data_IF_192323290645
#
_entry.id   IF_192323290645
#
_cell.length_a   1.000
_cell.length_b   1.000
_cell.length_c   1.000
_cell.angle_alpha   90.00
_cell.angle_beta   90.00
_cell.angle_gamma   90.00
#
_symmetry.space_group_name_H-M   'P 1'
#
loop_
_entity.id
_entity.type
_entity.pdbx_description
1 polymer ?
#
# COMPACT_ATOMS: atom_id res chain seq x y z
N UNK A 1 -9.24 -2.23 9.88
CA UNK A 1 -9.97 -3.31 10.77
C UNK A 1 -9.19 -4.80 9.58
N UNK A 2 -9.52 -5.84 10.54
CA UNK A 2 -9.81 -7.08 10.09
C UNK A 2 -10.48 -8.04 10.80
N UNK A 3 -11.50 -8.47 10.06
CA UNK A 3 -12.99 -9.08 11.22
C UNK A 3 -12.14 -10.24 11.36
N UNK A 4 -11.24 -10.74 10.69
CA UNK A 4 -10.87 -11.94 11.47
C UNK A 4 -10.13 -12.39 12.98
N UNK A 5 -9.95 -10.93 13.19
CA UNK A 5 -9.19 -11.13 14.65
C UNK A 5 -10.71 -10.86 15.29
N UNK A 6 -11.51 -10.78 15.02
CA UNK A 6 -12.72 -11.04 15.98
C UNK A 6 -13.35 -12.12 16.20
N UNK A 7 -13.29 -12.51 15.27
CA UNK A 7 -13.75 -14.32 14.72
C UNK A 7 -12.78 -14.97 15.51
N UNK A 8 -11.22 -15.03 15.39
CA UNK A 8 -10.22 -15.65 15.84
C UNK A 8 -10.69 -15.60 17.81
N UNK A 9 -11.13 -13.98 18.44
CA UNK A 9 -11.11 -13.85 19.93
C UNK A 9 -12.23 -14.88 20.22
N UNK A 10 -13.30 -14.77 19.43
CA UNK A 10 -14.74 -15.85 20.07
C UNK A 10 -13.76 -17.00 20.30
N UNK A 11 -12.68 -17.65 20.02
CA UNK A 11 -12.29 -18.78 19.96
C UNK A 11 -10.93 -18.85 21.26
N UNK A 12 -10.51 -18.15 21.15
CA UNK A 12 -8.98 -17.73 22.18
C UNK A 12 -9.04 -16.76 23.06
N UNK A 13 -8.78 -17.39 24.43
CA UNK A 13 -8.98 -16.07 25.59
C UNK A 13 -7.67 -14.97 25.44
N UNK A 14 -8.18 -13.93 25.58
CA UNK A 14 -6.84 -13.12 25.03
C UNK A 14 -6.65 -11.56 25.92
N UNK A 15 -5.63 -11.14 26.11
CA UNK A 15 -5.69 -9.48 27.09
C UNK A 15 -5.68 -8.80 25.81
N UNK A 16 -5.02 -8.94 24.74
CA UNK A 16 -5.13 -7.91 23.69
C UNK A 16 -5.80 -8.15 22.74
N UNK A 17 -5.91 -7.96 21.28
CA UNK A 17 -6.15 -7.55 20.15
C UNK A 17 -5.62 -6.67 19.14
N UNK A 18 -4.24 -6.99 18.63
CA UNK A 18 -3.65 -6.03 18.00
C UNK A 18 -4.00 -6.35 16.25
N UNK A 19 -4.44 -5.06 15.87
CA UNK A 19 -4.58 -5.21 14.20
C UNK A 19 -3.02 -5.00 13.71
N UNK A 20 -2.65 -5.31 12.23
CA UNK A 20 -1.72 -4.80 11.67
C UNK A 20 -1.84 -2.91 11.34
N UNK A 21 -0.58 -2.42 11.64
CA UNK A 21 -0.62 -1.01 11.35
C UNK A 21 -0.09 -0.69 9.70
N UNK A 22 -1.26 0.76 8.88
CA UNK A 22 -0.61 0.90 7.79
C UNK A 22 -0.38 2.76 7.72
N UNK A 23 0.91 3.26 8.23
CA UNK A 23 1.38 4.45 7.98
C UNK A 23 0.75 4.96 7.26
N UNK A 24 -0.13 6.51 7.45
CA UNK A 24 -0.27 7.14 5.87
C UNK A 24 0.04 8.40 6.36
N UNK A 25 1.40 8.86 5.55
CA UNK A 25 1.95 10.40 5.89
C UNK A 25 1.35 11.33 5.20
N UNK A 26 0.64 12.30 5.78
CA UNK A 26 0.47 13.54 5.10
C UNK A 26 1.40 14.33 4.81
N UNK A 27 0.99 14.67 3.08
CA UNK A 27 1.73 15.22 2.12
C UNK A 27 1.45 16.50 1.62
N UNK A 28 1.99 17.98 2.35
CA UNK A 28 1.32 19.24 1.78
C UNK A 28 1.13 18.68 0.08
N UNK A 29 -0.16 19.42 -0.46
CA UNK A 29 -0.11 19.53 -1.87
C UNK A 29 0.59 19.85 -2.70
N UNK A 30 0.76 19.43 -4.28
CA UNK A 30 1.59 19.54 -5.30
C UNK A 30 0.38 20.51 -5.96
N UNK A 31 1.03 22.09 -5.81
CA UNK A 31 0.66 22.99 -7.02
C UNK A 31 1.77 23.13 -7.98
N UNK A 32 1.32 23.85 -8.97
CA UNK A 32 1.93 24.34 -10.18
C UNK A 32 3.44 24.96 -9.95
N UNK A 33 4.50 24.22 -9.95
CA UNK A 33 6.03 24.50 -10.28
C UNK A 33 6.61 23.93 -8.68
N UNK A 34 6.26 23.39 -7.72
CA UNK A 34 6.83 22.64 -6.37
C UNK A 34 7.88 22.19 -7.10
N UNK A 35 7.98 21.84 -8.21
CA UNK A 35 9.18 20.82 -8.38
C UNK A 35 10.50 22.03 -8.87
N UNK A 36 10.18 23.41 -8.79
CA UNK A 36 11.07 24.28 -9.20
C UNK A 36 11.69 25.24 -8.54
N UNK A 37 11.56 24.46 -7.32
CA UNK A 37 12.63 24.47 -6.19
C UNK A 37 12.51 26.21 -5.31
N UNK A 38 11.22 26.50 -5.13
CA UNK A 38 10.42 27.82 -4.09
C UNK A 38 10.33 26.95 -2.92
N UNK A 39 11.15 26.71 -2.38
CA UNK A 39 10.89 26.70 -0.69
C UNK A 39 11.05 25.38 0.12
N UNK A 40 9.64 25.23 -0.30
CA UNK A 40 9.43 23.56 0.04
C UNK A 40 9.48 22.41 -0.49
N UNK A 41 9.94 22.39 -1.90
CA UNK A 41 10.20 21.32 -2.95
C UNK A 41 10.82 19.82 -2.22
N UNK A 42 11.87 20.49 -1.16
CA UNK A 42 13.32 19.36 -1.22
C UNK A 42 12.54 18.92 -0.17
N UNK A 43 12.27 19.28 1.22
CA UNK A 43 11.37 18.11 2.55
C UNK A 43 10.55 17.47 2.40
N UNK A 44 9.22 17.78 1.25
CA UNK A 44 8.50 17.35 0.31
C UNK A 44 8.89 16.17 -0.36
N UNK A 45 9.57 16.24 -0.94
CA UNK A 45 10.28 14.74 -1.70
C UNK A 45 10.30 13.95 -1.06
N UNK A 46 11.15 14.93 -0.51
CA UNK A 46 12.24 13.86 0.77
C UNK A 46 11.39 12.63 1.46
N UNK A 47 9.95 13.05 1.81
CA UNK A 47 9.11 12.12 2.91
C UNK A 47 8.22 10.84 1.34
N UNK A 48 7.74 11.42 0.72
CA UNK A 48 7.30 10.98 -0.71
C UNK A 48 8.22 9.60 -1.13
N UNK A 49 9.51 10.02 -0.75
CA UNK A 49 10.63 9.14 -0.66
C UNK A 49 10.84 8.22 -0.30
N UNK A 50 10.20 8.26 0.99
CA UNK A 50 10.44 7.01 1.90
C UNK A 50 9.20 6.44 1.97
N UNK A 51 7.84 6.94 1.31
CA UNK A 51 6.67 5.85 1.30
C UNK A 51 6.91 4.83 0.19
N UNK A 52 6.28 3.49 0.59
CA UNK A 52 6.00 2.65 -0.50
C UNK A 52 5.04 2.96 -1.32
N UNK A 53 4.05 3.74 -1.40
CA UNK A 53 2.82 3.77 -2.22
C UNK A 53 2.56 5.14 -2.37
N UNK A 54 1.59 5.69 -2.76
CA UNK A 54 0.90 7.03 -3.35
C UNK A 54 -0.49 7.06 -3.02
N UNK A 55 -1.36 7.35 -2.40
CA UNK A 55 -2.19 7.74 -2.34
C UNK A 55 -2.70 9.42 -2.91
N UNK A 56 -3.34 9.05 -4.00
CA UNK A 56 -3.34 10.91 -5.05
C UNK A 56 -4.63 10.73 -4.85
N UNK A 57 -5.18 12.10 -3.78
CA UNK A 57 -6.48 12.45 -3.11
C UNK A 57 -6.86 13.47 -4.32
N UNK A 58 -7.74 13.40 -5.36
CA UNK A 58 -8.18 14.03 -6.02
C UNK A 58 -9.99 15.00 -5.69
N UNK A 59 -9.85 16.14 -6.13
CA UNK A 59 -11.27 16.81 -5.63
C UNK A 59 -12.29 16.32 -6.91
N UNK A 60 -13.54 16.41 -6.61
CA UNK A 60 -14.50 15.80 -7.69
C UNK A 60 -15.47 16.02 -6.98
N UNK A 61 -15.85 17.13 -6.55
CA UNK A 61 -16.93 18.12 -6.03
C UNK A 61 -16.60 19.52 -6.05
N UNK A 62 -17.67 20.09 -6.16
CA UNK A 62 -17.73 21.52 -7.22
C UNK A 62 -17.92 22.51 -5.44
N UNK A 63 -16.94 23.36 -5.57
CA UNK A 63 -16.66 24.22 -3.78
C UNK A 63 -15.95 25.57 -4.79
N UNK A 64 -17.08 26.75 -4.65
CA UNK A 64 -16.86 28.09 -4.85
C UNK A 64 -15.51 28.37 -4.31
N UNK A 65 -14.91 27.71 -3.38
CA UNK A 65 -13.50 28.56 -2.80
C UNK A 65 -11.97 28.17 -3.17
N UNK A 66 -12.69 26.83 -3.80
CA UNK A 66 -11.57 26.29 -4.63
C UNK A 66 -11.92 26.02 -6.41
N UNK A 67 -12.10 27.48 -6.69
CA UNK A 67 -12.75 27.79 -7.92
C UNK A 67 -13.62 27.34 -9.03
N UNK A 68 -14.82 27.02 -8.24
CA UNK A 68 -15.68 25.88 -8.60
C UNK A 68 -15.96 24.72 -9.17
N UNK A 69 -15.89 23.80 -10.36
CA UNK A 69 -16.43 23.17 -10.78
C UNK A 69 -14.81 22.27 -10.94
N UNK A 70 -15.01 20.73 -10.37
CA UNK A 70 -13.62 20.20 -10.25
C UNK A 70 -13.44 19.63 -11.81
N UNK A 71 -11.82 20.12 -11.98
CA UNK A 71 -10.90 19.23 -13.32
C UNK A 71 -10.27 18.07 -12.78
N UNK A 72 -10.91 16.73 -12.28
CA UNK A 72 -10.19 15.56 -11.50
C UNK A 72 -9.28 15.22 -12.39
N UNK A 73 -9.08 15.23 -14.19
CA UNK A 73 -8.37 14.55 -14.65
C UNK A 73 -6.91 15.48 -15.24
N UNK A 74 -7.38 16.71 -15.28
CA UNK A 74 -6.85 18.22 -15.78
C UNK A 74 -5.14 18.11 -14.06
N UNK A 75 -5.86 17.98 -13.09
CA UNK A 75 -5.09 17.95 -11.97
C UNK A 75 -4.68 16.96 -11.47
N UNK A 76 -5.09 15.86 -11.83
CA UNK A 76 -4.22 14.45 -11.75
C UNK A 76 -2.52 14.47 -13.00
N UNK A 77 -2.93 15.36 -13.89
CA UNK A 77 -2.38 15.09 -14.98
C UNK A 77 -0.91 15.82 -14.71
N UNK A 78 -1.31 17.51 -13.52
CA UNK A 78 -0.23 18.25 -13.24
C UNK A 78 0.40 17.41 -12.27
N UNK A 79 0.32 16.75 -11.47
CA UNK A 79 0.49 16.63 -10.36
C UNK A 79 1.81 15.51 -10.40
N UNK A 80 0.83 14.38 -11.78
CA UNK A 80 2.28 13.02 -12.25
C UNK A 80 3.15 14.05 -13.03
N UNK A 81 3.12 15.30 -14.11
CA UNK A 81 4.20 15.95 -14.52
C UNK A 81 5.14 16.69 -13.74
N UNK A 82 4.73 17.13 -12.26
CA UNK A 82 5.52 17.26 -11.49
C UNK A 82 6.50 16.25 -10.75
N UNK A 83 5.53 15.27 -10.25
CA UNK A 83 6.70 14.23 -10.31
C UNK A 83 7.46 13.66 -10.79
N UNK A 84 7.14 13.95 -12.38
CA UNK A 84 7.98 13.57 -12.84
C UNK A 84 9.51 13.73 -13.45
N UNK A 85 9.12 15.54 -13.08
CA UNK A 85 9.93 16.74 -13.44
C UNK A 85 11.28 16.28 -12.45
N UNK A 86 10.61 15.76 -11.21
CA UNK A 86 11.25 15.39 -9.48
C UNK A 86 12.22 14.41 -9.71
N UNK A 87 11.30 13.89 -10.67
CA UNK A 87 12.44 12.06 -10.93
C UNK A 87 13.67 12.36 -12.31
N UNK A 88 12.91 13.06 -13.56
CA UNK A 88 14.73 13.65 -13.99
C UNK A 88 15.46 14.26 -13.45
N UNK A 89 15.43 15.24 -12.66
CA UNK A 89 16.45 15.68 -12.04
C UNK A 89 17.53 14.52 -10.95
N UNK A 90 16.46 14.00 -10.49
CA UNK A 90 17.25 12.79 -9.88
C UNK A 90 17.95 11.39 -10.90
N UNK A 91 16.93 11.20 -11.91
CA UNK A 91 18.02 10.65 -12.76
C UNK A 91 19.18 11.18 -13.51
N UNK A 92 18.80 12.60 -14.00
CA UNK A 92 20.24 13.21 -14.96
C UNK A 92 20.93 13.11 -13.74
N UNK A 93 21.27 13.63 -12.85
CA UNK A 93 22.28 14.03 -11.55
C UNK A 93 23.07 12.09 -11.67
N UNK A 94 21.99 11.02 -11.34
CA UNK A 94 23.03 9.58 -11.89
C UNK A 94 23.11 9.54 -12.48
N UNK A 95 22.56 9.73 -14.04
CA UNK A 95 23.68 9.89 -14.99
C UNK A 95 24.36 10.05 -15.23
N UNK A 96 24.83 11.26 -14.96
CA UNK A 96 26.12 12.37 -14.80
C UNK A 96 27.08 11.37 -14.15
N UNK A 97 26.95 11.03 -12.91
CA UNK A 97 27.57 9.85 -12.37
C UNK A 97 28.16 8.97 -13.05
N UNK A 98 27.01 7.88 -13.47
CA UNK A 98 27.26 6.90 -13.97
C UNK A 98 27.72 6.81 -15.15
N UNK A 99 28.59 7.63 -16.09
CA UNK A 99 28.38 7.81 -17.59
C UNK A 99 30.06 8.38 -16.86
N UNK A 100 30.30 9.38 -16.07
CA UNK A 100 31.86 9.02 -15.72
C UNK A 100 32.84 7.94 -15.41
N UNK A 101 31.81 7.04 -14.86
CA UNK A 101 32.58 5.69 -14.74
C UNK A 101 32.02 4.45 -15.76
N UNK A 102 31.34 4.54 -16.22
CA UNK A 102 31.33 4.18 -17.92
C UNK A 102 32.29 3.68 -18.56
N UNK A 103 32.82 4.62 -18.70
CA UNK A 103 34.34 5.15 -19.64
C UNK A 103 35.13 4.19 -19.34
N UNK A 104 35.48 3.78 -17.99
CA UNK A 104 36.43 3.03 -17.60
C UNK A 104 36.14 1.23 -18.18
N UNK A 105 34.68 0.77 -18.80
CA UNK A 105 34.62 -0.47 -18.71
C UNK A 105 34.19 -0.68 -18.20
N UNK A 106 33.82 -0.94 -17.25
CA UNK A 106 32.54 -1.46 -15.87
C UNK A 106 31.09 -1.66 -16.94
N UNK A 107 31.05 -2.80 -16.80
CA UNK A 107 29.91 -3.41 -17.13
C UNK A 107 28.50 -3.16 -16.85
N UNK A 108 28.50 -3.18 -15.64
CA UNK A 108 27.44 -2.34 -14.60
C UNK A 108 26.99 -1.35 -14.97
N UNK A 109 28.01 -0.26 -14.95
CA UNK A 109 27.80 1.47 -15.29
C UNK A 109 27.16 1.55 -16.48
N UNK A 110 27.63 0.69 -17.26
CA UNK A 110 27.33 1.23 -18.75
C UNK A 110 25.68 0.19 -18.76
N UNK A 111 25.20 -1.14 -18.14
CA UNK A 111 24.06 -1.33 -18.01
C UNK A 111 23.15 -0.32 -17.53
N UNK A 112 23.60 0.52 -15.98
CA UNK A 112 22.83 1.50 -15.61
C UNK A 112 22.79 2.83 -15.99
N UNK A 113 23.89 2.91 -17.03
CA UNK A 113 23.46 4.70 -17.78
C UNK A 113 22.45 4.04 -18.95
N UNK A 114 22.79 3.18 -19.65
CA UNK A 114 21.44 2.68 -20.87
C UNK A 114 20.30 3.01 -20.24
N UNK A 115 20.01 1.76 -19.07
CA UNK A 115 18.98 1.97 -18.30
C UNK A 115 18.34 3.48 -17.79
N UNK A 116 18.99 4.62 -17.39
CA UNK A 116 18.71 5.64 -17.14
C UNK A 116 18.29 7.03 -18.39
N UNK A 117 19.18 6.48 -19.33
CA UNK A 117 18.76 7.25 -20.94
C UNK A 117 17.65 6.94 -21.12
N UNK A 118 17.05 5.39 -20.99
CA UNK A 118 15.72 4.92 -21.17
C UNK A 118 14.52 5.86 -20.22
N UNK A 119 14.96 5.19 -19.26
CA UNK A 119 13.89 6.00 -18.35
C UNK A 119 14.01 7.68 -17.99
N UNK A 120 14.84 8.36 -18.52
CA UNK A 120 14.53 9.97 -18.45
C UNK A 120 13.98 10.05 -20.24
N UNK A 121 14.06 9.44 -20.73
CA UNK A 121 13.22 9.48 -22.56
C UNK A 121 12.28 9.20 -21.83
N UNK A 122 11.42 8.26 -21.31
CA UNK A 122 10.17 8.36 -20.61
C UNK A 122 9.33 9.01 -20.10
N UNK A 123 10.27 9.75 -18.94
CA UNK A 123 10.52 10.68 -18.03
C UNK A 123 10.33 12.21 -18.68
N UNK A 124 10.40 12.40 -19.31
CA UNK A 124 10.64 14.13 -20.64
C UNK A 124 9.05 13.55 -21.39
N UNK A 125 8.96 12.66 -21.91
CA UNK A 125 7.63 12.42 -22.91
C UNK A 125 6.51 12.12 -21.41
N UNK A 126 6.90 12.58 -19.84
CA UNK A 126 5.44 12.68 -19.33
C UNK A 126 4.81 11.10 -18.94
N UNK A 127 5.66 10.10 -19.03
CA UNK A 127 5.06 9.17 -19.18
C UNK A 127 5.60 8.26 -17.57
N UNK A 128 5.13 7.90 -16.71
CA UNK A 128 5.46 7.57 -15.32
C UNK A 128 6.36 6.33 -15.19
N UNK A 129 7.51 6.03 -14.16
CA UNK A 129 7.95 4.65 -14.91
C UNK A 129 7.64 3.65 -14.20
N UNK A 130 6.09 3.72 -13.08
CA UNK A 130 5.85 2.44 -12.74
C UNK A 130 4.72 1.66 -13.87
N UNK A 131 4.67 2.62 -14.91
CA UNK A 131 4.11 1.76 -16.65
C UNK A 131 5.21 1.45 -17.27
N UNK A 132 6.35 1.04 -17.17
CA UNK A 132 7.47 0.61 -18.18
C UNK A 132 7.40 -0.72 -18.01
N UNK A 133 7.46 -1.43 -18.76
CA UNK A 133 7.90 -3.04 -18.93
C UNK A 133 9.71 -2.63 -18.47
N UNK A 134 9.59 -3.65 -17.02
CA UNK A 134 11.11 -3.45 -16.90
C UNK A 134 11.16 -4.67 -16.32
N UNK A 135 12.64 -5.27 -16.92
CA UNK A 135 13.13 -6.64 -16.14
C UNK A 135 13.62 -6.83 -14.95
N UNK A 136 13.63 -7.78 -14.01
CA UNK A 136 13.98 -7.85 -12.81
C UNK A 136 15.53 -6.83 -12.64
N UNK A 137 16.42 -7.48 -13.32
CA UNK A 137 17.47 -6.26 -13.11
C UNK A 137 17.48 -5.38 -13.04
N UNK A 138 16.48 -4.44 -14.27
CA UNK A 138 16.44 -2.87 -14.41
C UNK A 138 15.98 -2.32 -12.98
N UNK A 139 14.69 -3.34 -12.57
CA UNK A 139 14.42 -2.80 -11.57
C UNK A 139 15.27 -2.94 -10.19
N UNK A 140 16.01 -3.59 -10.13
CA UNK A 140 17.10 -3.92 -8.75
C UNK A 140 18.07 -2.64 -9.32
N UNK A 141 18.03 -1.97 -10.09
CA UNK A 141 19.26 -1.04 -10.82
C UNK A 141 18.61 0.29 -10.78
N UNK A 142 17.46 0.60 -10.73
CA UNK A 142 16.66 2.27 -10.28
C UNK A 142 16.01 1.89 -8.78
N UNK A 143 16.02 1.08 -8.20
CA UNK A 143 15.36 0.76 -6.58
C UNK A 143 16.48 1.77 -5.64
N UNK A 144 17.77 2.21 -6.12
CA UNK A 144 18.11 3.22 -5.27
C UNK A 144 17.81 4.28 -5.46
N UNK A 145 17.38 4.57 -6.44
CA UNK A 145 17.17 5.81 -6.82
C UNK A 145 15.64 6.38 -5.95
N UNK A 146 15.03 5.51 -5.42
CA UNK A 146 13.59 5.74 -5.15
C UNK A 146 12.80 7.19 -6.13
N UNK A 147 12.25 6.24 -7.54
CA UNK A 147 11.67 7.20 -7.96
C UNK A 147 10.33 7.47 -7.54
N UNK A 148 9.53 8.44 -7.50
CA UNK A 148 8.22 8.79 -7.37
C UNK A 148 7.49 8.43 -8.40
N UNK A 149 7.74 8.32 -9.93
CA UNK A 149 6.75 7.73 -10.59
C UNK A 149 6.79 6.13 -10.71
N UNK A 150 8.18 5.55 -10.13
CA UNK A 150 7.78 4.04 -10.04
C UNK A 150 6.86 4.07 -8.84
N UNK A 151 6.22 4.48 -8.13
CA UNK A 151 5.72 4.50 -6.72
C UNK A 151 3.93 3.42 -7.26
N UNK A 152 3.49 2.31 -6.79
CA UNK A 152 2.28 2.15 -7.00
C UNK A 152 1.45 3.57 -6.76
N UNK A 153 0.15 3.64 -7.21
CA UNK A 153 -0.67 4.73 -6.92
C UNK A 153 -2.47 4.11 -6.72
N UNK A 154 -2.66 4.49 -5.77
CA UNK A 154 -4.41 4.66 -5.59
C UNK A 154 -5.11 5.94 -5.72
N UNK A 155 -5.68 5.99 -6.84
CA UNK A 155 -6.64 7.50 -7.03
C UNK A 155 -7.61 7.34 -5.60
N UNK A 156 -7.97 8.39 -5.17
CA UNK A 156 -8.91 8.61 -4.70
C UNK A 156 -9.52 10.12 -4.56
N UNK A 157 -10.56 9.70 -5.00
CA UNK A 157 -11.97 10.80 -5.68
C UNK A 157 -12.54 11.21 -4.44
N UNK A 158 -12.60 12.37 -3.74
CA UNK A 158 -12.85 13.22 -2.37
C UNK A 158 -14.43 13.65 -3.59
N UNK A 159 -15.05 13.01 -3.25
CA UNK A 159 -16.66 13.13 -3.93
C UNK A 159 -17.63 13.89 -2.50
N UNK A 160 -18.71 14.27 -3.04
CA UNK A 160 -19.55 15.05 -2.44
C UNK A 160 -20.31 14.04 -1.52
N UNK A 161 -20.83 14.62 -0.73
CA UNK A 161 -22.22 13.45 0.26
C UNK A 161 -22.92 12.90 -0.28
N UNK A 162 -23.79 13.41 -1.24
CA UNK A 162 -24.54 12.82 -1.88
C UNK A 162 -24.16 11.76 -2.98
N UNK A 163 -22.97 11.64 -3.51
CA UNK A 163 -22.12 10.84 -4.16
C UNK A 163 -21.12 9.86 -3.75
N UNK A 164 -21.48 9.31 -1.56
CA UNK A 164 -20.10 8.66 -1.25
C UNK A 164 -20.68 7.36 -1.40
N UNK A 165 -21.77 6.54 -2.05
CA UNK A 165 -22.10 5.59 -3.14
C UNK A 165 -21.08 5.35 -3.93
N UNK A 166 -20.11 6.31 -4.74
CA UNK A 166 -19.50 6.10 -5.94
C UNK A 166 -20.06 6.67 -7.12
N UNK A 167 -21.64 6.97 -7.13
CA UNK A 167 -22.14 7.17 -8.74
C UNK A 167 -21.94 8.54 -9.25
N UNK A 168 -20.77 9.18 -9.10
CA UNK A 168 -20.59 10.48 -9.70
C UNK A 168 -19.95 10.62 -10.90
N UNK A 169 -20.03 11.39 -12.19
CA UNK A 169 -19.48 11.78 -13.52
C UNK A 169 -17.54 11.70 -13.12
N UNK A 170 -17.46 12.58 -12.14
CA UNK A 170 -16.26 12.82 -11.94
C UNK A 170 -15.31 11.71 -11.65
N UNK A 171 -15.57 10.76 -10.55
CA UNK A 171 -15.74 9.71 -10.27
C UNK A 171 -15.43 8.50 -11.23
N UNK A 172 -16.17 8.57 -12.22
CA UNK A 172 -16.05 7.48 -13.26
C UNK A 172 -15.32 8.00 -14.12
N UNK A 173 -14.84 9.40 -14.62
CA UNK A 173 -13.77 9.61 -15.28
C UNK A 173 -12.09 9.09 -14.51
N UNK A 174 -12.31 9.64 -12.99
CA UNK A 174 -11.23 9.14 -12.76
C UNK A 174 -10.59 7.39 -12.78
N UNK A 175 -11.88 7.04 -12.44
CA UNK A 175 -11.80 5.28 -12.42
C UNK A 175 -11.41 5.02 -13.71
N UNK A 176 -11.95 5.35 -14.82
CA UNK A 176 -11.72 5.15 -16.40
C UNK A 176 -10.20 5.28 -16.67
N UNK A 177 -9.57 6.83 -16.08
CA UNK A 177 -7.99 6.83 -16.12
C UNK A 177 -7.56 6.36 -15.19
N UNK A 178 -7.78 5.48 -13.90
CA UNK A 178 -6.97 4.65 -13.26
C UNK A 178 -7.08 3.63 -13.93
N UNK A 179 -8.16 2.76 -14.66
CA UNK A 179 -8.28 1.44 -15.32
C UNK A 179 -7.15 1.02 -16.35
N UNK A 180 -7.33 2.54 -17.60
CA UNK A 180 -6.63 2.32 -18.57
C UNK A 180 -5.13 2.46 -17.84
N UNK A 181 -4.62 3.15 -17.27
CA UNK A 181 -3.01 2.93 -16.21
C UNK A 181 -2.93 1.23 -15.47
N UNK A 182 -3.51 0.76 -15.39
CA UNK A 182 -3.20 -0.39 -14.64
C UNK A 182 -3.68 -0.03 -13.14
N UNK A 183 -4.31 0.89 -12.62
CA UNK A 183 -3.87 1.22 -11.22
C UNK A 183 -5.68 1.45 -10.85
N UNK A 184 -5.90 1.18 -9.69
CA UNK A 184 -7.52 1.69 -9.44
C UNK A 184 -7.76 2.88 -8.57
N UNK A 185 -8.74 2.97 -7.98
CA UNK A 185 -9.40 4.02 -8.03
C UNK A 185 -10.86 3.35 -6.60
N UNK A 186 -10.98 4.71 -6.07
CA UNK A 186 -11.97 4.89 -4.61
C UNK A 186 -12.69 5.94 -4.53
N UNK A 187 -13.64 6.13 -4.44
CA UNK A 187 -14.90 7.38 -3.90
C UNK A 187 -14.83 7.64 -2.56
N UNK A 188 -14.59 8.23 -1.54
CA UNK A 188 -14.70 8.27 -0.58
C UNK A 188 -14.97 10.22 -0.19
N UNK A 189 -16.33 10.86 0.32
CA UNK A 189 -16.69 11.87 0.68
C UNK A 189 -16.19 12.26 2.26
N UNK A 190 -14.87 12.61 1.72
CA UNK A 190 -14.12 13.25 3.11
C UNK A 190 -14.97 13.43 4.69
N UNK A 191 -16.19 14.48 4.22
CA UNK A 191 -16.91 14.69 5.32
C UNK A 191 -17.68 13.90 6.05
N UNK A 192 -18.58 12.86 5.08
CA UNK A 192 -18.66 11.98 6.08
C UNK A 192 -17.70 10.92 6.45
N UNK A 193 -16.52 11.17 6.49
CA UNK A 193 -15.32 10.11 6.87
C UNK A 193 -15.50 11.08 8.32
N UNK A 194 -15.42 11.72 8.68
CA UNK A 194 -15.00 12.97 9.63
C UNK A 194 -15.96 13.14 10.75
N UNK A 195 -17.40 12.95 10.12
CA UNK A 195 -19.21 12.66 11.07
C UNK A 195 -18.33 11.25 11.64
N UNK A 196 -18.65 10.41 10.71
CA UNK A 196 -18.36 9.16 11.18
C UNK A 196 -17.29 8.57 12.28
N UNK A 197 -15.98 9.71 12.28
CA UNK A 197 -14.90 8.98 13.05
C UNK A 197 -15.86 9.91 14.09
N UNK A 198 -16.62 10.89 14.70
CA UNK A 198 -16.93 11.21 15.83
C UNK A 198 -18.47 10.65 16.56
N UNK A 199 -18.83 9.66 15.99
CA UNK A 199 -19.80 9.09 16.19
C UNK A 199 -19.15 7.42 17.49
N UNK A 200 -20.19 7.17 17.72
CA UNK A 200 -19.67 5.47 18.64
C UNK A 200 -20.10 4.76 18.07
N UNK A 201 -19.84 3.46 17.83
CA UNK A 201 -19.41 2.65 16.71
C UNK A 201 -20.99 2.05 16.45
N UNK A 202 -21.91 1.53 17.42
CA UNK A 202 -23.37 1.77 17.43
C UNK A 202 -24.03 2.46 16.29
N UNK A 203 -24.03 4.09 16.46
CA UNK A 203 -24.46 5.11 15.89
C UNK A 203 -23.65 4.83 14.40
N UNK A 204 -22.52 4.70 14.31
CA UNK A 204 -21.69 4.47 13.26
C UNK A 204 -22.48 3.63 11.81
N UNK A 205 -22.63 2.76 12.76
CA UNK A 205 -23.33 1.63 11.83
C UNK A 205 -24.53 1.84 11.39
N UNK A 206 -25.47 3.00 11.88
CA UNK A 206 -27.06 2.73 11.37
C UNK A 206 -26.50 4.20 10.68
N UNK A 207 -25.31 4.77 11.04
CA UNK A 207 -25.80 5.95 9.86
C UNK A 207 -25.54 5.71 8.87
N UNK A 208 -23.97 4.61 8.69
CA UNK A 208 -23.58 4.01 7.17
C UNK A 208 -24.92 3.12 6.74
N UNK A 209 -25.58 2.50 7.34
CA UNK A 209 -27.06 1.72 6.89
C UNK A 209 -27.52 2.79 6.42
N UNK A 210 -28.17 3.77 6.89
CA UNK A 210 -28.81 5.24 6.38
C UNK A 210 -28.70 5.57 4.88
N UNK A 211 -27.28 5.91 4.78
CA UNK A 211 -26.24 6.00 3.54
C UNK A 211 -26.13 5.30 2.71
N UNK A 212 -26.85 3.59 3.12
CA UNK A 212 -26.48 2.55 2.02
C UNK A 212 -25.08 1.87 1.71
N UNK A 213 -24.47 2.40 2.60
CA UNK A 213 -23.13 1.94 2.55
C UNK A 213 -22.80 1.06 3.52
N UNK A 214 -21.84 -0.23 3.22
CA UNK A 214 -21.53 -1.40 3.77
C UNK A 214 -20.12 -0.79 4.49
N UNK A 215 -19.81 -0.07 4.80
CA UNK A 215 -18.54 0.20 5.56
C UNK A 215 -18.05 1.73 4.70
N UNK A 216 -17.09 1.78 6.13
CA UNK A 216 -16.82 3.72 5.76
C UNK A 216 -15.49 3.45 4.56
N UNK A 217 -15.58 4.91 4.00
CA UNK A 217 -14.64 5.14 3.12
C UNK A 217 -12.98 4.97 3.73
N UNK A 218 -12.86 4.80 4.49
CA UNK A 218 -11.43 4.42 5.28
C UNK A 218 -10.92 3.17 5.35
N UNK A 219 -12.35 2.47 5.68
CA UNK A 219 -12.21 0.90 5.54
C UNK A 219 -11.78 0.41 4.20
N UNK A 220 -12.59 0.41 3.04
CA UNK A 220 -12.07 0.66 1.56
C UNK A 220 -10.60 0.68 1.28
N UNK A 221 -10.10 1.93 1.54
CA UNK A 221 -8.84 2.95 1.73
C UNK A 221 -7.89 1.89 2.05
N UNK A 222 -7.82 1.26 3.49
CA UNK A 222 -7.11 0.48 3.62
C UNK A 222 -7.15 -0.47 3.32
N UNK A 223 -7.91 -1.39 3.13
CA UNK A 223 -8.00 -2.84 1.98
C UNK A 223 -7.23 -2.63 0.86
N UNK A 224 -7.62 -1.22 -0.09
CA UNK A 224 -6.82 -1.46 -1.06
C UNK A 224 -5.58 -0.74 -1.28
N UNK A 225 -5.45 -0.48 -0.08
CA UNK A 225 -3.68 0.09 0.08
C UNK A 225 -3.11 -1.16 0.30
N UNK A 226 -3.50 -1.96 1.29
CA UNK A 226 -2.53 -3.86 1.55
C UNK A 226 -2.86 -4.27 0.38
N UNK A 227 -3.56 -4.40 -0.72
CA UNK A 227 -3.89 -4.60 -1.69
C UNK A 227 -2.28 -4.01 -2.83
N UNK A 228 -2.65 -2.77 -2.86
CA UNK A 228 -2.03 -1.82 -3.75
C UNK A 228 0.03 -2.42 -3.45
N UNK A 229 -0.14 -2.62 -1.90
CA UNK A 229 1.40 -2.76 -1.35
C UNK A 229 1.67 -4.59 -1.47
N UNK A 230 0.93 -5.47 -1.93
CA UNK A 230 1.37 -6.51 -2.50
C UNK A 230 0.87 -7.24 -0.69
N UNK A 231 0.36 -6.69 0.11
CA UNK A 231 0.05 -7.49 1.94
C UNK A 231 -0.76 -7.94 1.69
N UNK A 232 -0.35 -8.98 2.94
CA UNK A 232 -1.01 -10.11 3.06
C UNK A 232 -0.86 -10.24 4.84
N UNK A 233 -1.85 -10.94 5.22
CA UNK A 233 -1.95 -11.20 6.91
C UNK A 233 -1.67 -12.51 7.36
N UNK A 234 -0.85 -12.81 8.05
CA UNK A 234 -0.86 -13.88 9.42
C UNK A 234 -1.18 -13.25 10.57
N UNK A 235 -1.87 -14.45 11.39
CA UNK A 235 -2.20 -14.55 12.73
C UNK A 235 -1.27 -15.14 14.37
N UNK A 236 -1.07 -14.34 14.91
CA UNK A 236 -0.75 -14.78 16.19
C UNK A 236 -1.31 -15.09 17.24
N UNK A 237 -1.83 -16.27 18.21
CA UNK A 237 -2.79 -16.36 18.91
C UNK A 237 -2.65 -17.09 20.32
N UNK A 238 -2.27 -16.26 20.91
CA UNK A 238 -2.71 -17.04 22.71
C UNK A 238 -2.69 -15.79 23.37
N UNK A 239 -2.48 -16.49 24.73
CA UNK A 239 -3.28 -15.78 25.71
C UNK A 239 -2.70 -14.10 26.28
N UNK A 240 -1.60 -14.10 26.06
CA UNK A 240 -1.11 -12.71 26.03
C UNK A 240 -1.86 -11.34 24.97
N UNK A 241 -1.85 -11.78 23.86
CA UNK A 241 -2.15 -11.00 22.45
C UNK A 241 -2.46 -12.05 21.11
N UNK A 242 -3.80 -11.82 20.84
CA UNK A 242 -3.85 -11.89 19.48
C UNK A 242 -3.50 -10.72 18.23
N UNK A 243 -2.73 -10.98 17.54
CA UNK A 243 -1.97 -9.93 16.63
C UNK A 243 -1.89 -10.15 15.23
N UNK A 244 -2.72 -9.65 14.25
CA UNK A 244 -1.76 -8.97 12.99
C UNK A 244 -0.84 -9.15 12.72
N UNK A 245 0.08 -10.06 11.57
CA UNK A 245 1.22 -9.49 11.01
C UNK A 245 1.25 -9.66 9.56
N UNK A 246 1.48 -8.18 8.92
CA UNK A 246 1.75 -8.15 7.65
C UNK A 246 2.77 -8.67 6.63
N UNK A 247 2.44 -9.36 5.52
CA UNK A 247 4.21 -10.12 5.05
C UNK A 247 3.54 -9.61 3.09
N UNK A 248 4.66 -10.13 2.96
CA UNK A 248 4.32 -9.76 0.98
C UNK A 248 3.79 -11.32 0.65
N UNK A 249 2.88 -11.25 -0.40
CA UNK A 249 2.52 -12.07 -1.25
C UNK A 249 3.55 -12.71 -1.63
N UNK A 250 3.69 -14.21 -1.80
CA UNK A 250 5.14 -14.79 -1.91
C UNK A 250 6.00 -15.16 -1.11
N UNK A 251 5.83 -14.28 0.26
CA UNK A 251 6.83 -14.66 1.09
C UNK A 251 7.02 -16.02 1.78
N UNK A 252 8.07 -16.81 1.82
CA UNK A 252 8.17 -17.42 2.69
C UNK A 252 8.52 -17.66 4.36
N UNK A 253 7.93 -18.87 4.74
CA UNK A 253 7.65 -18.70 6.23
C UNK A 253 8.71 -18.40 7.34
N UNK A 254 9.89 -18.21 6.75
CA UNK A 254 10.87 -17.29 7.81
C UNK A 254 11.07 -15.94 7.01
N UNK A 255 10.89 -15.55 6.11
CA UNK A 255 10.55 -14.16 5.99
C UNK A 255 9.59 -13.81 6.58
N UNK A 256 8.51 -13.88 6.76
CA UNK A 256 6.96 -13.77 7.07
C UNK A 256 7.41 -13.62 8.69
N UNK A 257 8.07 -14.49 9.49
CA UNK A 257 8.73 -14.60 10.63
C UNK A 257 9.18 -13.48 11.47
N UNK A 258 10.34 -13.37 10.41
CA UNK A 258 11.05 -11.56 10.48
C UNK A 258 10.24 -10.36 10.71
N UNK A 259 9.08 -10.42 10.39
CA UNK A 259 8.12 -9.36 11.16
C UNK A 259 7.67 -9.03 12.53
N UNK A 260 7.54 -10.25 13.65
CA UNK A 260 7.71 -10.38 14.36
C UNK A 260 9.34 -9.98 15.30
N UNK A 261 10.22 -10.16 15.29
CA UNK A 261 11.62 -10.25 15.02
C UNK A 261 12.53 -10.83 14.23
N UNK A 262 13.83 -10.13 13.34
CA UNK A 262 14.69 -10.45 12.76
C UNK A 262 15.34 -12.23 13.20
N UNK A 263 15.46 -12.24 14.56
CA UNK A 263 15.55 -13.66 15.21
C UNK A 263 14.92 -14.89 14.83
N UNK A 264 13.88 -14.09 14.30
CA UNK A 264 12.59 -15.55 14.22
C UNK A 264 12.82 -16.18 12.83
N UNK A 265 13.31 -15.05 11.70
CA UNK A 265 13.63 -15.41 10.60
C UNK A 265 15.11 -15.99 10.75
N UNK A 266 16.08 -15.54 11.44
CA UNK A 266 17.55 -16.10 11.23
C UNK A 266 17.72 -17.78 12.23
N UNK A 267 16.48 -17.79 13.17
CA UNK A 267 16.69 -18.83 14.06
C UNK A 267 15.18 -19.88 13.62
N UNK A 268 14.58 -19.46 12.15
CA UNK A 268 13.60 -20.46 11.86
C UNK A 268 13.88 -22.04 12.07
N UNK A 269 12.92 -22.50 12.47
CA UNK A 269 13.06 -24.42 12.42
C UNK A 269 11.83 -24.90 11.94
N UNK A 270 10.74 -24.23 12.32
CA UNK A 270 9.25 -24.65 11.38
C UNK A 270 8.37 -23.50 11.93
N UNK A 271 7.04 -24.02 11.25
CA UNK A 271 5.71 -23.03 11.81
C UNK A 271 4.64 -24.29 11.94
N UNK A 272 4.27 -23.85 13.01
CA UNK A 272 2.88 -24.49 12.99
C UNK A 272 1.75 -23.69 12.60
N UNK A 273 0.55 -24.39 11.61
CA UNK A 273 -0.04 -23.19 10.57
C UNK A 273 -1.74 -24.13 10.67
N UNK A 274 -1.94 -23.34 10.72
CA UNK A 274 -4.15 -23.69 10.65
C UNK A 274 -4.27 -22.15 10.12
N UNK A 275 -5.64 -22.98 9.49
CA UNK A 275 -7.04 -21.57 9.34
C UNK A 275 -7.87 -20.72 10.47
N UNK A 276 -8.10 -19.84 10.13
CA UNK A 276 -9.34 -19.19 10.80
C UNK A 276 -10.34 -19.95 10.25
N UNK A 277 -11.21 -20.77 9.48
CA UNK A 277 -11.89 -21.53 9.38
C UNK A 277 -11.55 -22.86 10.44
N UNK A 278 -10.52 -23.18 10.33
CA UNK A 278 -10.37 -24.53 10.75
C UNK A 278 -10.17 -24.33 12.73
N UNK A 279 -10.31 -22.94 13.16
CA UNK A 279 -10.17 -22.48 14.52
C UNK A 279 -12.03 -22.45 14.88
N UNK A 280 -12.90 -21.90 13.78
CA UNK A 280 -13.95 -21.73 13.75
C UNK A 280 -14.85 -23.14 14.03
N UNK A 281 -14.05 -23.65 13.34
CA UNK A 281 -15.03 -25.37 13.06
C UNK A 281 -14.43 -26.49 14.22
N UNK A 282 -13.26 -26.07 14.77
CA UNK A 282 -12.96 -27.21 15.78
C UNK A 282 -12.91 -26.06 17.08
N UNK A 283 -13.05 -24.94 17.80
CA UNK A 283 -13.10 -24.40 18.75
C UNK A 283 -11.76 -24.01 19.39
N UNK A 284 -10.80 -24.94 19.23
CA UNK A 284 -9.56 -24.54 20.08
C UNK A 284 -8.32 -25.43 19.08
N UNK A 285 -7.11 -24.72 18.80
CA UNK A 285 -5.62 -25.26 18.77
C UNK A 285 -5.62 -27.18 18.82
N UNK A 286 -5.56 -27.27 20.17
CA UNK A 286 -5.98 -28.84 20.79
C UNK A 286 -7.05 -29.36 20.20
N UNK A 287 -7.89 -29.27 19.83
CA UNK A 287 -9.12 -29.99 18.70
C UNK A 287 -8.84 -29.80 17.35
N UNK A 288 -8.34 -28.83 16.56
CA UNK A 288 -7.56 -28.72 15.54
C UNK A 288 -6.15 -29.73 15.38
N UNK A 289 -5.67 -29.95 16.13
CA UNK A 289 -4.36 -30.82 16.50
C UNK A 289 -5.03 -31.93 16.63
N UNK A 290 -6.05 -32.53 17.11
CA UNK A 290 -6.77 -33.94 17.39
C UNK A 290 -6.80 -34.36 16.11
N UNK A 291 -7.57 -33.49 15.35
CA UNK A 291 -8.69 -33.41 14.21
C UNK A 291 -8.04 -33.55 12.93
N UNK A 292 -6.12 -33.27 12.96
CA UNK A 292 -5.03 -33.38 12.40
C UNK A 292 -5.10 -32.60 11.38
N UNK A 293 -5.85 -31.01 11.67
CA UNK A 293 -6.11 -30.13 10.65
C UNK A 293 -4.62 -28.99 11.08
N UNK A 294 -3.65 -29.08 12.45
CA UNK A 294 -2.73 -28.65 12.46
C UNK A 294 -1.71 -29.05 11.62
N UNK A 295 -1.14 -28.17 10.41
CA UNK A 295 -0.11 -28.12 9.69
C UNK A 295 1.53 -28.23 10.23
N UNK A 296 2.49 -28.67 9.91
CA UNK A 296 3.72 -28.39 10.61
C UNK A 296 4.56 -28.35 9.29
N UNK A 297 4.94 -27.01 9.16
CA UNK A 297 5.52 -26.42 7.87
C UNK A 297 6.87 -26.30 7.71
N UNK A 298 7.50 -25.94 6.76
CA UNK A 298 9.12 -26.12 6.49
C UNK A 298 9.83 -24.87 5.87
N UNK A 299 10.60 -24.46 6.15
CA UNK A 299 11.61 -23.01 5.31
C UNK A 299 10.93 -23.00 3.88
N UNK A 300 10.55 -23.82 3.30
CA UNK A 300 9.89 -23.05 1.72
C UNK A 300 8.09 -23.33 1.50
N UNK A 301 7.74 -23.57 2.59
CA UNK A 301 6.39 -22.82 2.95
C UNK A 301 5.93 -21.48 2.78
N UNK A 302 5.22 -21.06 1.90
CA UNK A 302 4.11 -19.70 1.07
C UNK A 302 3.42 -19.55 1.89
N UNK A 303 3.65 -18.56 2.89
CA UNK A 303 2.27 -18.22 3.82
C UNK A 303 1.04 -17.77 2.58
N UNK A 304 0.29 -18.01 3.71
CA UNK A 304 -0.99 -17.60 2.86
C UNK A 304 -1.89 -16.82 4.15
N UNK A 305 -2.65 -15.78 3.04
CA UNK A 305 -3.38 -14.84 3.45
C UNK A 305 -4.23 -15.20 4.45
N UNK A 306 -4.52 -15.12 6.15
CA UNK A 306 -5.41 -15.52 6.89
C UNK A 306 -4.83 -16.71 8.15
N UNK A 307 -3.27 -17.64 7.50
CA UNK A 307 -2.95 -18.47 8.59
C UNK A 307 -2.68 -17.82 9.93
N UNK A 308 -3.51 -18.95 10.80
CA UNK A 308 -2.89 -18.38 12.25
C UNK A 308 -1.65 -19.73 12.09
N UNK A 309 -0.29 -18.79 12.92
CA UNK A 309 0.83 -19.46 13.08
C UNK A 309 1.52 -19.61 14.37
N UNK A 310 1.73 -20.46 14.65
CA UNK A 310 3.22 -20.28 15.61
C UNK A 310 4.46 -21.07 15.25
N UNK A 311 5.30 -19.94 15.25
CA UNK A 311 6.89 -20.23 14.85
C UNK A 311 7.53 -20.24 16.00
N UNK A 312 8.62 -21.74 15.48
CA UNK A 312 9.42 -22.81 16.15
C UNK A 312 10.83 -22.17 15.94
N UNK A 313 11.18 -21.70 16.52
CA UNK A 313 13.02 -21.07 16.77
C UNK A 313 14.14 -22.18 17.36
N UNK A 314 14.97 -21.90 17.41
CA UNK A 314 16.26 -22.70 17.89
C UNK A 314 16.79 -21.92 18.91
N UNK A 315 17.07 -21.75 20.00
CA UNK A 315 17.77 -21.06 21.21
C UNK A 315 19.04 -20.09 20.39
#
# INVERSE_FOLDING_TARGET
PDERLGRIHKHVETQRVLGADLEVVDVAGLGEGASRGEGLGNKFLGHIKECHALLHVVRCFADVAFGGDPDPIGDIEVCELELAFADLETVDRNLTRVTKRARTGDKEMVEQRELFEKVKKELEEGRQVRHLELKPREQELLRPLFLLTAKPVLFVANVSEDEADGDSEDFRKVESFAQERGSEALAIAAQIECELSELDPEDATVFLADLGLESTGLERLIRKAFHLLGLRTYFTAGEKEIRAWTFKAGDKAPVAAGAIHSDFEKKFIRAQVYSVEDLEAHGSEQAIKAAGKLRVEGKDYEMADGDIVNFLIGG
#
